data_IF_880112224492
#
_entry.id   IF_880112224492
#
_cell.length_a   1.000
_cell.length_b   1.000
_cell.length_c   1.000
_cell.angle_alpha   90.00
_cell.angle_beta   90.00
_cell.angle_gamma   90.00
#
_symmetry.space_group_name_H-M   'P 1'
#
loop_
_entity.id
_entity.type
_entity.pdbx_description
1 polymer ?
#
# COMPACT_ATOMS: atom_id res chain seq x y z
N UNK A 1 -17.76 -0.65 9.62
CA UNK A 1 -18.31 -0.89 11.17
C UNK A 1 -19.53 -1.53 11.35
N UNK A 2 -20.13 -2.28 12.43
CA UNK A 2 -21.07 -2.95 12.90
C UNK A 2 -21.31 -2.43 14.04
N UNK A 3 -22.36 -2.42 14.77
CA UNK A 3 -22.96 -2.42 15.84
C UNK A 3 -23.67 -3.53 16.92
N UNK A 4 -23.03 -4.16 16.95
CA UNK A 4 -23.85 -5.60 17.47
C UNK A 4 -24.49 -5.52 18.22
N UNK A 5 -24.43 -4.98 19.16
CA UNK A 5 -25.33 -4.30 20.78
C UNK A 5 -25.84 -3.10 20.70
N UNK A 6 -26.76 -2.57 19.21
CA UNK A 6 -26.93 -1.11 19.21
C UNK A 6 -25.87 -0.42 20.01
N UNK A 7 -26.17 1.15 19.49
CA UNK A 7 -25.49 2.67 19.72
C UNK A 7 -24.96 3.11 18.80
N UNK A 8 -24.26 3.61 18.72
CA UNK A 8 -23.96 4.86 17.75
C UNK A 8 -23.18 4.92 16.92
N UNK A 9 -23.08 4.92 15.42
CA UNK A 9 -22.23 4.58 14.62
C UNK A 9 -22.54 6.09 13.50
N UNK A 10 -20.98 6.75 13.78
CA UNK A 10 -20.33 7.39 13.06
C UNK A 10 -19.49 7.19 11.99
N UNK A 11 -19.92 8.28 11.24
CA UNK A 11 -19.59 8.22 9.88
C UNK A 11 -18.98 9.41 9.41
N UNK A 12 -17.46 9.29 8.57
CA UNK A 12 -17.35 10.40 7.90
C UNK A 12 -17.01 10.18 6.65
N UNK A 13 -18.02 9.65 6.01
CA UNK A 13 -17.65 9.74 4.44
C UNK A 13 -17.82 11.10 3.90
N UNK A 14 -19.04 12.51 4.80
CA UNK A 14 -18.99 13.71 4.60
C UNK A 14 -17.79 14.21 4.80
N UNK A 15 -16.76 13.93 5.59
CA UNK A 15 -15.59 14.37 5.56
C UNK A 15 -14.39 14.21 4.51
N UNK A 16 -14.72 15.07 3.28
CA UNK A 16 -13.69 14.21 2.65
C UNK A 16 -13.02 14.86 1.42
N UNK A 17 -12.76 15.98 2.03
CA UNK A 17 -11.92 17.18 1.72
C UNK A 17 -10.83 16.88 1.65
N UNK A 18 -9.63 17.03 0.56
CA UNK A 18 -8.04 17.21 0.63
C UNK A 18 -8.19 18.87 1.51
N UNK A 19 -8.05 19.55 2.95
CA UNK A 19 -7.70 20.64 3.46
C UNK A 19 -6.43 21.24 2.86
N UNK A 20 -5.24 20.53 2.74
CA UNK A 20 -3.91 21.35 2.33
C UNK A 20 -3.10 20.48 1.86
N UNK A 21 -2.34 20.74 0.81
CA UNK A 21 -1.34 20.24 -0.10
C UNK A 21 0.13 21.54 -0.06
N UNK A 22 1.11 20.43 0.82
CA UNK A 22 2.07 20.92 0.65
C UNK A 22 3.45 20.34 0.26
N UNK A 23 3.20 21.04 -0.62
CA UNK A 23 4.68 20.25 -1.94
C UNK A 23 5.61 20.51 -1.11
N UNK A 24 5.83 21.77 -0.96
CA UNK A 24 7.50 21.83 -0.25
C UNK A 24 7.78 20.73 0.58
N UNK A 25 7.14 20.41 1.41
CA UNK A 25 7.23 19.40 2.82
C UNK A 25 6.43 17.71 2.29
N UNK A 26 5.95 17.97 1.12
CA UNK A 26 5.64 16.65 0.39
C UNK A 26 4.78 15.75 1.33
N UNK A 27 3.98 16.50 1.92
CA UNK A 27 2.92 16.39 2.75
C UNK A 27 1.36 16.41 2.07
N UNK A 28 -0.14 15.96 2.62
CA UNK A 28 -1.16 16.49 2.56
C UNK A 28 -1.72 16.52 3.73
N UNK A 29 -2.67 17.57 4.21
CA UNK A 29 -3.89 17.61 5.35
C UNK A 29 -4.96 17.31 5.07
N UNK A 30 -5.45 16.18 4.87
CA UNK A 30 -6.82 15.44 4.65
C UNK A 30 -7.86 15.01 5.77
N UNK A 31 -9.24 15.20 5.33
CA UNK A 31 -10.38 14.75 6.17
C UNK A 31 -10.54 13.20 5.56
N UNK A 32 -10.73 12.43 7.22
CA UNK A 32 -10.34 10.57 6.76
C UNK A 32 -11.61 10.06 6.35
N UNK A 33 -12.52 10.47 6.07
CA UNK A 33 -13.21 9.94 4.87
C UNK A 33 -12.85 10.05 3.11
N UNK A 34 -12.18 11.09 2.69
CA UNK A 34 -11.34 10.82 1.47
C UNK A 34 -10.95 9.37 1.28
N UNK A 35 -11.57 8.88 -0.15
CA UNK A 35 -10.72 8.19 -1.01
C UNK A 35 -9.73 7.93 -1.05
N UNK A 36 -9.33 6.95 -0.56
CA UNK A 36 -7.69 6.60 -0.63
C UNK A 36 -6.52 6.53 -2.24
N UNK A 37 -7.73 6.24 -3.29
CA UNK A 37 -7.56 6.46 -4.91
C UNK A 37 -7.27 8.40 -5.17
N UNK A 38 -8.65 8.65 -4.59
CA UNK A 38 -8.48 10.13 -5.09
C UNK A 38 -7.35 10.89 -4.57
N UNK A 39 -6.75 10.75 -3.44
CA UNK A 39 -5.48 11.60 -3.38
C UNK A 39 -4.77 11.43 -3.98
N UNK A 40 -4.23 10.28 -4.44
CA UNK A 40 -3.26 10.14 -5.15
C UNK A 40 -3.59 10.75 -6.81
N UNK A 41 -4.70 10.67 -7.17
CA UNK A 41 -5.29 11.10 -8.32
C UNK A 41 -5.45 12.84 -8.61
N UNK A 42 -5.76 13.13 -7.30
CA UNK A 42 -5.16 14.54 -6.86
C UNK A 42 -4.24 15.32 -7.05
N UNK A 43 -2.94 14.22 -6.92
CA UNK A 43 -1.81 14.85 -6.91
C UNK A 43 -0.55 14.25 -8.14
N UNK A 44 -1.10 13.35 -8.53
CA UNK A 44 -0.31 13.09 -9.69
C UNK A 44 -0.14 13.62 -11.00
N UNK A 45 -0.53 14.85 -11.07
CA UNK A 45 0.10 15.52 -12.25
C UNK A 45 1.07 16.72 -11.92
N UNK A 46 0.77 16.50 -10.70
CA UNK A 46 1.81 17.21 -9.33
C UNK A 46 3.49 16.29 -9.53
N UNK A 47 3.44 15.44 -10.03
CA UNK A 47 4.51 14.16 -9.78
C UNK A 47 4.84 13.46 -8.28
N UNK A 48 3.20 13.55 -7.75
CA UNK A 48 3.07 12.56 -6.56
C UNK A 48 2.87 11.72 -6.31
N UNK A 49 2.18 10.87 -5.71
CA UNK A 49 1.42 9.73 -5.08
C UNK A 49 1.29 9.57 -3.28
N UNK A 50 0.25 9.11 -3.26
CA UNK A 50 0.23 8.50 -1.88
C UNK A 50 0.45 6.64 -1.71
N UNK A 51 1.42 6.25 -1.30
CA UNK A 51 1.65 5.06 -1.57
C UNK A 51 1.10 4.08 -0.97
N UNK A 52 0.53 3.94 0.23
CA UNK A 52 -0.25 2.93 0.79
C UNK A 52 -1.21 2.51 -0.37
N UNK A 53 -1.32 1.23 -0.51
CA UNK A 53 -2.44 1.33 -1.89
C UNK A 53 -3.25 -0.14 -1.87
N UNK A 54 -3.86 -0.29 -0.47
CA UNK A 54 -4.84 -1.73 -0.55
C UNK A 54 -5.68 -1.76 -1.34
N UNK A 55 -6.07 -3.48 -2.20
CA UNK A 55 -6.77 -3.74 -2.80
C UNK A 55 -8.28 -2.94 -3.18
N UNK A 56 -8.31 -2.23 -1.60
CA UNK A 56 -9.57 -1.46 -1.58
C UNK A 56 -9.56 0.03 -1.99
N UNK A 57 -8.65 0.36 -2.16
CA UNK A 57 -8.15 1.08 -2.77
C UNK A 57 -9.13 2.77 -3.27
N UNK A 58 -10.20 1.86 -3.89
CA UNK A 58 -11.19 2.48 -4.84
C UNK A 58 -12.13 2.61 -3.55
N UNK A 59 -12.42 2.19 -3.04
CA UNK A 59 -13.16 2.42 -2.10
C UNK A 59 -13.12 3.01 -0.43
N UNK A 60 -11.90 2.45 -0.02
CA UNK A 60 -11.36 2.82 1.37
C UNK A 60 -11.32 4.34 1.43
N UNK A 61 -11.30 4.47 2.36
CA UNK A 61 -11.02 5.84 3.03
C UNK A 61 -9.50 5.76 3.66
N UNK A 62 -9.21 7.00 3.64
CA UNK A 62 -7.45 7.28 3.95
C UNK A 62 -8.02 7.35 5.82
N UNK A 63 -9.02 7.68 6.79
CA UNK A 63 -8.79 7.27 7.82
C UNK A 63 -9.27 6.11 8.21
N UNK A 64 -10.30 5.17 7.63
CA UNK A 64 -10.20 3.86 7.86
C UNK A 64 -9.38 3.21 7.39
N UNK A 65 -7.82 3.29 6.15
CA UNK A 65 -6.70 2.52 6.40
C UNK A 65 -5.77 3.30 7.52
N UNK A 66 -5.84 4.78 7.73
CA UNK A 66 -5.07 4.89 9.28
C UNK A 66 -5.28 3.80 10.36
N UNK A 67 -6.57 3.72 10.66
CA UNK A 67 -7.74 2.93 11.62
C UNK A 67 -7.33 1.48 11.35
N UNK A 68 -7.04 1.00 10.04
CA UNK A 68 -6.61 -0.95 10.72
C UNK A 68 -5.06 -0.57 9.98
N UNK A 69 -4.73 0.21 10.06
CA UNK A 69 -3.08 0.39 9.81
C UNK A 69 -2.47 -0.67 8.18
N UNK A 70 -3.69 -0.30 7.29
CA UNK A 70 -3.96 -0.86 5.68
C UNK A 70 -2.75 -1.48 5.21
N UNK A 71 -2.86 -2.12 4.50
CA UNK A 71 -1.35 -2.80 3.44
C UNK A 71 -2.18 -3.22 2.71
N UNK A 72 -1.27 -3.12 1.10
CA UNK A 72 -1.08 -3.53 -0.13
C UNK A 72 -0.23 -4.07 -0.61
N UNK A 73 -0.18 -4.19 -2.34
CA UNK A 73 0.80 -5.37 -2.95
C UNK A 73 2.22 -4.13 -2.83
N UNK A 74 2.20 -3.49 -3.02
CA UNK A 74 3.86 -2.24 -2.60
C UNK A 74 4.46 -2.04 -1.23
N UNK A 75 3.66 -2.72 -0.38
CA UNK A 75 4.25 -2.51 1.00
C UNK A 75 5.87 -2.90 1.06
N UNK A 76 6.05 -4.04 0.49
CA UNK A 76 7.80 -4.81 0.49
C UNK A 76 8.69 -3.52 0.67
N UNK A 77 8.66 -2.13 -0.68
CA UNK A 77 8.67 -1.45 -0.69
C UNK A 77 9.09 -0.07 -0.15
N UNK A 78 7.42 0.29 0.25
CA UNK A 78 6.97 1.52 0.52
C UNK A 78 6.60 1.71 1.93
N UNK A 79 6.34 0.58 2.49
CA UNK A 79 5.76 0.02 3.87
C UNK A 79 4.19 0.08 3.65
N UNK A 80 3.47 -0.04 4.99
CA UNK A 80 2.11 0.13 5.27
C UNK A 80 1.65 1.42 5.88
N UNK A 81 0.24 1.77 6.10
CA UNK A 81 -0.55 3.17 6.35
C UNK A 81 0.74 3.89 7.04
N UNK A 82 1.19 3.27 8.34
CA UNK A 82 1.60 3.56 9.74
C UNK A 82 2.64 4.33 9.32
N UNK A 83 3.59 4.26 8.33
CA UNK A 83 4.54 4.54 7.60
C UNK A 83 4.60 6.01 6.74
N UNK A 84 3.53 6.28 6.34
CA UNK A 84 2.93 7.09 5.32
C UNK A 84 1.90 8.16 6.78
N UNK A 85 1.93 8.23 7.32
CA UNK A 85 0.72 9.12 8.63
C UNK A 85 2.31 10.27 9.16
N UNK A 86 2.10 11.23 8.70
CA UNK A 86 2.77 11.82 9.65
C UNK A 86 1.85 12.67 11.08
N UNK A 87 0.59 12.84 10.85
CA UNK A 87 0.27 13.59 12.34
C UNK A 87 -1.30 12.98 11.63
N UNK A 88 -1.88 13.03 13.49
CA UNK A 88 -3.41 12.85 13.42
C UNK A 88 -4.10 13.87 13.98
N UNK A 89 -5.61 14.43 13.68
CA UNK A 89 -6.13 15.11 14.57
C UNK A 89 -7.26 14.16 15.30
N UNK A 90 -7.28 13.68 16.88
CA UNK A 90 -7.70 12.99 17.34
C UNK A 90 -9.02 13.60 18.02
N UNK A 91 -10.12 13.00 18.17
CA UNK A 91 -11.25 13.19 19.16
C UNK A 91 -10.99 12.09 20.35
N UNK A 92 -10.52 12.43 21.25
CA UNK A 92 -10.64 11.29 22.86
C UNK A 92 -12.25 10.81 22.91
N UNK A 93 -11.31 9.68 24.07
CA UNK A 93 -13.17 9.32 24.89
C UNK A 93 -13.50 10.39 25.46
N UNK A 94 -12.47 10.98 26.47
CA UNK A 94 -13.08 12.61 26.64
C UNK A 94 -14.08 13.62 26.09
N UNK A 95 -13.96 13.49 24.98
CA UNK A 95 -14.44 14.67 23.76
C UNK A 95 -13.24 15.78 23.71
N UNK A 96 -12.51 15.48 23.95
CA UNK A 96 -10.80 16.24 23.44
C UNK A 96 -10.19 16.10 22.04
N UNK A 97 -10.47 17.31 21.55
CA UNK A 97 -9.52 17.58 20.41
C UNK A 97 -8.12 17.48 20.39
N UNK A 98 -7.37 16.62 20.59
CA UNK A 98 -5.70 16.26 20.16
C UNK A 98 -4.93 16.19 19.21
N UNK A 99 -4.11 17.02 19.04
CA UNK A 99 -2.93 16.63 17.68
C UNK A 99 -1.99 15.71 18.09
N UNK A 100 -1.76 14.72 17.40
CA UNK A 100 -0.70 13.82 17.52
C UNK A 100 0.56 14.02 16.37
N UNK A 101 1.27 14.35 16.36
CA UNK A 101 2.20 14.61 15.40
C UNK A 101 2.51 15.87 14.47
N UNK A 102 2.20 16.08 13.54
CA UNK A 102 2.89 17.07 12.87
C UNK A 102 3.10 16.86 11.05
N UNK A 103 3.56 17.60 10.04
CA UNK A 103 4.49 17.25 9.13
C UNK A 103 5.52 17.36 9.07
N UNK A 104 6.52 17.11 10.09
CA UNK A 104 7.83 16.44 10.49
C UNK A 104 7.94 14.79 10.93
N UNK A 105 8.66 14.28 10.09
CA UNK A 105 8.57 13.22 10.39
C UNK A 105 9.68 12.55 12.08
N UNK A 106 10.78 13.18 12.45
CA UNK A 106 11.42 13.40 13.30
C UNK A 106 10.94 13.74 14.60
N UNK A 107 10.05 13.65 15.69
CA UNK A 107 9.68 14.07 16.23
C UNK A 107 10.24 13.91 18.25
N UNK A 108 10.40 14.85 18.82
CA UNK A 108 10.87 13.93 20.48
C UNK A 108 9.71 13.84 21.07
N UNK A 109 10.12 12.62 21.84
CA UNK A 109 8.55 12.07 22.76
C UNK A 109 8.59 10.48 22.12
N UNK A 110 7.25 9.97 22.40
CA UNK A 110 6.92 8.85 22.28
C UNK A 110 5.96 8.98 21.11
N UNK A 111 5.80 8.18 19.94
CA UNK A 111 5.52 8.07 18.49
C UNK A 111 3.77 8.00 19.11
N UNK A 112 3.31 8.44 19.46
CA UNK A 112 1.53 8.35 19.67
C UNK A 112 0.71 8.19 18.69
N UNK A 113 1.28 8.87 17.78
CA UNK A 113 0.85 8.65 16.20
C UNK A 113 0.85 7.42 15.82
N UNK A 114 2.06 6.26 15.71
CA UNK A 114 2.09 5.39 15.50
C UNK A 114 1.21 3.96 16.72
N UNK A 115 1.09 4.49 17.55
CA UNK A 115 0.09 4.38 18.89
C UNK A 115 -1.66 4.26 18.06
N UNK A 116 -2.08 5.01 17.59
CA UNK A 116 -3.62 5.41 16.85
C UNK A 116 -3.45 4.84 15.90
N UNK A 117 -2.79 4.54 14.74
CA UNK A 117 -2.60 3.95 13.40
C UNK A 117 -2.59 2.78 14.41
N UNK A 118 -3.69 1.88 13.50
CA UNK A 118 -4.09 0.71 13.33
C UNK A 118 -4.82 0.12 15.01
N UNK A 119 -5.36 1.41 15.86
CA UNK A 119 -6.10 1.25 17.07
C UNK A 119 -7.68 0.77 16.65
N UNK A 120 -7.72 0.65 15.12
CA UNK A 120 -9.48 0.19 15.03
C UNK A 120 -10.41 1.43 15.61
N UNK A 121 -10.54 2.63 15.85
CA UNK A 121 -11.07 3.56 16.55
C UNK A 121 -11.17 3.45 18.01
N UNK A 122 -10.43 2.34 18.58
CA UNK A 122 -10.11 1.77 19.97
C UNK A 122 -9.76 3.43 21.14
N UNK A 123 -9.04 4.25 20.20
CA UNK A 123 -8.61 5.02 21.22
C UNK A 123 -8.87 6.40 20.67
N UNK A 124 -9.71 6.99 19.74
CA UNK A 124 -10.51 8.01 19.47
C UNK A 124 -10.81 8.14 18.08
N UNK A 125 -11.45 8.90 17.94
CA UNK A 125 -12.19 9.09 16.25
C UNK A 125 -10.90 10.25 15.14
N UNK A 126 -10.61 9.76 14.15
CA UNK A 126 -9.47 10.30 13.54
C UNK A 126 -10.34 11.44 13.01
N UNK A 127 -9.91 12.56 12.56
CA UNK A 127 -11.07 13.64 12.47
C UNK A 127 -9.77 14.64 11.02
N UNK A 128 -8.40 14.59 11.52
CA UNK A 128 -8.15 14.82 9.99
C UNK A 128 -6.45 13.77 10.33
N UNK A 129 -6.24 13.28 8.82
CA UNK A 129 -4.91 12.91 8.70
C UNK A 129 -3.80 13.93 8.09
N UNK A 130 -2.50 13.97 8.34
CA UNK A 130 -1.05 14.54 7.52
C UNK A 130 -0.59 12.98 7.30
N UNK A 131 -0.59 12.94 6.10
CA UNK A 131 -0.01 12.18 4.97
C UNK A 131 1.06 12.65 4.49
N UNK A 132 2.13 11.41 4.37
CA UNK A 132 3.05 11.73 3.64
C UNK A 132 2.86 11.31 1.94
N UNK A 133 3.34 12.34 1.16
CA UNK A 133 3.68 12.22 -0.55
C UNK A 133 4.96 11.71 -1.07
N UNK A 134 4.59 10.42 -1.51
CA UNK A 134 6.07 10.36 -2.84
C UNK A 134 6.23 10.65 -4.15
N UNK A 135 7.31 10.71 -4.59
CA UNK A 135 7.68 10.85 -5.89
C UNK A 135 7.39 10.00 -6.74
N UNK A 136 6.52 10.22 -8.00
CA UNK A 136 6.60 9.06 -8.47
C UNK A 136 7.74 8.53 -9.44
N UNK A 137 7.78 7.51 -9.32
CA UNK A 137 9.08 6.46 -9.99
C UNK A 137 9.19 7.01 -11.51
N UNK A 138 10.58 7.25 -11.65
CA UNK A 138 10.91 7.32 -13.30
C UNK A 138 10.12 6.46 -14.11
N UNK A 139 10.24 4.98 -13.87
CA UNK A 139 9.89 4.61 -14.70
C UNK A 139 9.07 3.14 -13.66
N UNK A 140 8.55 2.19 -13.81
CA UNK A 140 8.05 0.72 -14.28
C UNK A 140 8.14 -0.13 -14.48
N UNK A 141 8.46 -1.44 -14.52
CA UNK A 141 8.45 -2.39 -15.53
C UNK A 141 7.99 -4.16 -14.56
N UNK A 142 6.84 -4.63 -15.58
CA UNK A 142 6.62 -5.46 -14.80
C UNK A 142 6.86 -6.98 -15.46
N UNK A 143 6.64 -7.27 -14.91
CA UNK A 143 7.12 -8.94 -15.09
C UNK A 143 6.04 -10.83 -14.43
N UNK A 144 5.73 -11.30 -15.57
CA UNK A 144 4.65 -12.80 -14.95
C UNK A 144 6.04 -13.58 -14.66
N UNK A 145 6.20 -14.33 -13.98
CA UNK A 145 6.93 -15.01 -14.13
C UNK A 145 5.92 -16.46 -13.56
N UNK A 146 5.81 -17.89 -14.58
CA UNK A 146 5.03 -19.12 -14.08
C UNK A 146 5.86 -20.18 -13.64
N UNK A 147 5.49 -20.78 -13.22
CA UNK A 147 6.21 -22.07 -12.07
C UNK A 147 5.10 -23.10 -11.87
N UNK A 148 6.03 -24.24 -12.27
CA UNK A 148 4.96 -25.46 -11.98
C UNK A 148 4.34 -25.71 -10.54
N UNK A 149 5.31 -25.11 -9.65
CA UNK A 149 4.67 -25.36 -8.26
C UNK A 149 4.82 -24.18 -7.47
N UNK A 150 3.88 -23.85 -6.01
CA UNK A 150 4.36 -22.22 -5.48
C UNK A 150 5.36 -22.31 -4.66
N UNK A 151 6.09 -23.35 -4.46
CA UNK A 151 7.23 -23.66 -3.62
C UNK A 151 8.22 -22.78 -4.38
N UNK A 152 8.40 -23.51 -5.77
CA UNK A 152 9.45 -22.77 -7.00
C UNK A 152 9.34 -21.08 -7.01
N UNK A 153 8.16 -20.90 -6.86
CA UNK A 153 7.70 -19.38 -7.04
C UNK A 153 8.62 -18.70 -5.49
N UNK A 154 8.01 -19.26 -4.44
CA UNK A 154 8.25 -18.93 -3.06
C UNK A 154 9.81 -18.69 -3.17
N UNK A 155 10.91 -20.00 -3.84
CA UNK A 155 11.77 -19.86 -3.77
C UNK A 155 12.35 -18.47 -4.20
N UNK A 156 11.91 -18.16 -5.73
CA UNK A 156 12.29 -17.37 -6.54
C UNK A 156 11.71 -15.93 -5.65
N UNK A 157 10.67 -16.11 -4.89
CA UNK A 157 11.18 -15.12 -4.28
C UNK A 157 11.84 -14.27 -3.25
N UNK A 158 12.39 -15.61 -2.41
CA UNK A 158 13.32 -15.31 -1.70
C UNK A 158 15.03 -15.14 -2.51
N UNK A 159 14.82 -15.60 -3.62
CA UNK A 159 15.93 -15.12 -4.09
C UNK A 159 16.17 -13.68 -4.64
N UNK A 160 15.13 -13.27 -5.47
CA UNK A 160 15.16 -11.98 -5.46
C UNK A 160 15.82 -11.13 -4.11
N UNK A 161 14.90 -11.34 -2.91
CA UNK A 161 15.64 -10.20 -1.77
C UNK A 161 16.89 -11.10 -1.12
N UNK A 162 17.22 -12.33 -1.63
CA UNK A 162 18.44 -12.46 -1.34
C UNK A 162 19.54 -11.42 -2.01
N UNK A 163 19.25 -11.47 -3.37
CA UNK A 163 20.02 -10.70 -3.56
C UNK A 163 19.72 -9.09 -4.08
N UNK A 164 19.01 -8.84 -3.03
CA UNK A 164 19.22 -7.19 -2.51
C UNK A 164 18.43 -6.36 -3.25
N UNK A 165 17.52 -7.09 -4.16
CA UNK A 165 16.63 -6.29 -5.08
C UNK A 165 15.23 -6.33 -4.14
N UNK A 166 14.86 -4.71 -4.20
CA UNK A 166 13.71 -4.58 -3.46
C UNK A 166 12.69 -4.10 -4.23
N UNK A 167 12.08 -5.39 -4.83
CA UNK A 167 10.79 -4.94 -6.02
C UNK A 167 9.68 -4.07 -5.31
N UNK A 168 9.30 -3.46 -6.41
CA UNK A 168 7.93 -2.55 -5.58
C UNK A 168 6.79 -3.38 -5.34
N UNK A 169 6.72 -4.67 -5.92
CA UNK A 169 5.46 -5.81 -5.49
C UNK A 169 6.28 -6.96 -5.82
N UNK A 170 5.98 -8.09 -5.41
CA UNK A 170 6.08 -9.49 -5.16
C UNK A 170 4.07 -10.09 -5.11
N UNK A 171 3.52 -10.35 -6.10
CA UNK A 171 2.54 -11.30 -5.74
C UNK A 171 2.73 -12.33 -6.65
N UNK A 172 1.97 -13.52 -5.71
CA UNK A 172 2.11 -14.59 -5.80
C UNK A 172 0.82 -15.38 -5.87
N UNK A 173 0.27 -15.98 -7.02
CA UNK A 173 -0.85 -16.86 -6.72
C UNK A 173 -0.12 -18.23 -7.29
N UNK A 174 -1.72 -19.40 -6.17
CA UNK A 174 -1.41 -20.34 -6.68
C UNK A 174 -2.48 -21.26 -7.58
N UNK A 175 -2.43 -22.45 -8.37
CA UNK A 175 -3.37 -22.86 -8.89
C UNK A 175 -4.60 -22.64 -8.44
N UNK A 176 -4.69 -22.46 -7.44
CA UNK A 176 -6.53 -22.71 -6.64
C UNK A 176 -6.98 -21.19 -7.43
N UNK A 177 -6.27 -19.91 -7.29
CA UNK A 177 -6.34 -18.68 -7.16
C UNK A 177 -6.12 -18.61 -8.78
N UNK A 178 -5.31 -18.80 -8.92
CA UNK A 178 -5.42 -18.55 -10.51
C UNK A 178 -6.39 -19.30 -11.81
N UNK A 179 -7.04 -20.32 -11.56
CA UNK A 179 -8.04 -21.26 -11.77
C UNK A 179 -9.86 -20.45 -11.49
N UNK A 180 -9.94 -20.04 -9.87
CA UNK A 180 -11.07 -18.85 -9.57
C UNK A 180 -10.85 -17.58 -10.86
N UNK A 181 -9.96 -16.83 -10.90
CA UNK A 181 -9.98 -15.78 -11.48
C UNK A 181 -10.31 -16.20 -13.37
N UNK A 182 -9.35 -17.44 -13.79
CA UNK A 182 -9.68 -17.72 -15.07
C UNK A 182 -11.18 -18.00 -15.02
N UNK A 183 -11.67 -18.85 -14.37
CA UNK A 183 -12.96 -19.52 -15.02
C UNK A 183 -13.86 -18.03 -14.14
N UNK A 184 -14.09 -16.95 -13.50
CA UNK A 184 -14.72 -15.77 -13.12
C UNK A 184 -14.47 -14.41 -14.37
N UNK A 185 -13.69 -13.98 -14.64
CA UNK A 185 -12.86 -12.99 -15.56
C UNK A 185 -12.27 -13.43 -16.95
N UNK A 186 -11.75 -14.37 -16.62
CA UNK A 186 -10.75 -14.85 -17.91
C UNK A 186 -9.62 -13.69 -17.73
N UNK A 187 -9.08 -13.43 -17.15
CA UNK A 187 -7.46 -12.62 -17.10
C UNK A 187 -6.45 -13.45 -18.30
N UNK A 188 -6.53 -14.05 -18.16
CA UNK A 188 -5.52 -14.11 -19.34
C UNK A 188 -3.98 -15.67 -18.93
N UNK A 189 -4.47 -15.62 -17.43
CA UNK A 189 -3.47 -16.21 -17.42
C UNK A 189 -2.81 -18.19 -17.34
N UNK A 190 -1.39 -18.51 -17.57
CA UNK A 190 -1.34 -19.47 -18.22
C UNK A 190 -2.07 -20.92 -17.83
N UNK A 191 -2.71 -21.70 -18.95
CA UNK A 191 -3.43 -22.62 -18.27
C UNK A 191 -2.69 -24.09 -17.52
N UNK A 192 -2.92 -24.71 -16.70
CA UNK A 192 -2.22 -25.78 -16.46
C UNK A 192 -0.79 -24.95 -15.49
N UNK A 193 -0.54 -23.54 -14.96
CA UNK A 193 0.21 -22.83 -14.06
C UNK A 193 0.23 -23.63 -12.87
N UNK A 194 1.40 -23.81 -11.98
CA UNK A 194 0.96 -24.31 -10.45
C UNK A 194 1.37 -22.91 -9.40
N UNK A 195 1.85 -22.06 -9.76
CA UNK A 195 1.91 -20.76 -9.84
C UNK A 195 2.37 -19.85 -10.71
N UNK A 196 1.98 -18.38 -10.31
CA UNK A 196 2.37 -17.59 -11.37
C UNK A 196 2.92 -16.11 -10.25
N UNK A 197 4.09 -15.75 -10.73
CA UNK A 197 4.36 -14.67 -9.70
C UNK A 197 4.71 -13.15 -10.59
N UNK A 198 3.88 -12.31 -10.20
CA UNK A 198 3.76 -10.99 -10.42
C UNK A 198 5.30 -10.62 -10.20
N UNK A 199 5.96 -9.67 -10.68
CA UNK A 199 6.91 -9.11 -10.16
C UNK A 199 6.70 -7.35 -10.82
N UNK A 200 6.64 -6.40 -9.88
CA UNK A 200 7.19 -4.74 -10.55
C UNK A 200 8.01 -4.38 -9.86
N UNK A 201 8.70 -3.74 -11.13
CA UNK A 201 10.23 -3.16 -10.16
C UNK A 201 9.92 -2.13 -10.82
N UNK A 202 10.04 -0.53 -9.65
CA UNK A 202 9.49 0.73 -10.23
C UNK A 202 11.10 1.63 -9.52
N UNK A 203 11.34 2.79 -9.61
CA UNK A 203 12.30 3.91 -9.61
C UNK A 203 13.10 4.41 -10.87
N UNK A 204 14.41 4.91 -11.32
CA UNK A 204 15.03 5.50 -11.86
C UNK A 204 15.59 4.06 -12.49
N UNK A 205 15.22 4.74 -13.75
CA UNK A 205 15.06 3.68 -15.36
C UNK A 205 16.47 3.08 -15.38
N UNK A 206 17.78 3.63 -15.45
CA UNK A 206 18.49 2.60 -15.11
C UNK A 206 18.82 1.57 -13.95
N UNK A 207 18.47 1.88 -12.97
CA UNK A 207 18.55 0.64 -11.91
C UNK A 207 17.47 -0.39 -12.25
N UNK A 208 16.33 -0.38 -12.90
CA UNK A 208 15.30 -1.02 -13.46
C UNK A 208 15.97 -2.11 -14.72
N UNK A 209 16.77 -1.07 -15.33
CA UNK A 209 17.27 -1.66 -16.77
C UNK A 209 18.36 -2.96 -16.32
N UNK A 210 19.00 -2.46 -14.99
CA UNK A 210 20.44 -3.50 -14.60
C UNK A 210 19.65 -4.41 -13.78
N UNK A 211 18.73 -4.23 -12.99
CA UNK A 211 18.07 -5.00 -12.07
C UNK A 211 16.74 -6.62 -12.77
N UNK A 212 16.31 -6.14 -14.12
CA UNK A 212 15.50 -6.72 -14.41
C UNK A 212 16.15 -8.53 -15.54
N UNK A 213 17.20 -8.06 -15.81
CA UNK A 213 17.76 -9.69 -16.19
C UNK A 213 18.27 -9.92 -15.17
N UNK A 214 18.47 -9.53 -14.18
CA UNK A 214 18.84 -10.46 -12.92
C UNK A 214 17.88 -11.18 -12.07
N UNK A 215 16.69 -10.08 -12.19
CA UNK A 215 15.70 -10.86 -11.57
C UNK A 215 14.83 -12.19 -12.44
N UNK A 216 14.98 -11.91 -13.72
CA UNK A 216 14.70 -13.41 -14.68
C UNK A 216 16.15 -14.39 -14.26
N UNK A 217 16.87 -14.02 -14.40
CA UNK A 217 17.74 -15.25 -14.09
C UNK A 217 17.68 -15.83 -12.88
N UNK A 218 16.96 -15.31 -11.34
CA UNK A 218 16.90 -15.78 -10.45
C UNK A 218 15.86 -16.70 -10.60
N UNK A 219 14.52 -16.48 -11.56
CA UNK A 219 13.61 -16.73 -11.81
C UNK A 219 13.77 -18.33 -12.34
N UNK A 220 14.57 -18.14 -13.24
CA UNK A 220 15.09 -19.65 -14.17
C UNK A 220 16.14 -20.28 -13.37
N UNK A 221 16.78 -19.77 -12.58
CA UNK A 221 17.43 -20.47 -11.68
C UNK A 221 16.57 -21.33 -10.39
N UNK A 222 15.16 -20.99 -10.47
CA UNK A 222 14.67 -21.70 -9.59
C UNK A 222 13.19 -21.92 -10.42
N UNK A 223 13.39 -22.35 -11.68
CA UNK A 223 12.47 -23.50 -12.21
C UNK A 223 11.34 -22.84 -12.86
N UNK A 224 11.39 -21.39 -13.44
CA UNK A 224 10.39 -20.62 -14.13
C UNK A 224 10.48 -20.91 -15.43
N UNK A 225 9.16 -21.58 -15.96
CA UNK A 225 8.88 -22.24 -16.84
C UNK A 225 8.51 -20.98 -18.00
N UNK A 226 8.20 -20.12 -17.66
CA UNK A 226 7.87 -18.97 -18.46
C UNK A 226 8.21 -17.36 -17.95
N UNK A 227 8.78 -16.76 -18.33
CA UNK A 227 8.98 -14.75 -17.91
C UNK A 227 8.77 -13.86 -18.81
#
# INVERSE_FOLDING_TARGET
>A
AMAPHGGVMVSTTRMNRILELDQANRCATVEPGLINLWLTTAVNDRGYFFAPDPSSQMVSSIGGNASTNAGGPHCLKYGITVNHVLGLQVVTGAGEVVWLGGKVQDRPGYDLTGVVVGSEGTLGIITRVIVRLLHLPEAVKTALAVFSSIEDASEAVSGIIAAGIIAAALECLDEPVIRAIEEGIGAGYPKGAGAVLLIELDGPRAEIDAQTPRVEEICRAHHALEI
#
